data_IF_108481199289
#
_entry.id   IF_108481199289
#
_cell.length_a   1.000
_cell.length_b   1.000
_cell.length_c   1.000
_cell.angle_alpha   90.00
_cell.angle_beta   90.00
_cell.angle_gamma   90.00
#
_symmetry.space_group_name_H-M   'P 1'
#
loop_
_entity.id
_entity.type
_entity.pdbx_description
1 polymer ?
#
# COMPACT_ATOMS: atom_id res chain seq x y z
N UNK A 1 32.40 5.70 -1.90
CA UNK A 1 33.34 7.24 -0.89
C UNK A 1 32.32 8.30 -1.29
N UNK A 2 31.27 8.77 -0.38
CA UNK A 2 30.50 9.82 -0.74
C UNK A 2 30.88 10.94 -0.37
N UNK A 3 30.87 12.47 -0.83
CA UNK A 3 31.37 13.61 -0.49
C UNK A 3 30.14 14.72 0.12
N UNK A 4 30.27 14.62 1.21
CA UNK A 4 29.77 15.54 2.39
C UNK A 4 30.33 16.85 1.67
N UNK A 5 29.00 17.86 1.60
CA UNK A 5 29.27 19.36 1.77
C UNK A 5 27.99 19.48 2.71
N UNK A 6 28.72 20.40 4.18
CA UNK A 6 27.55 21.70 4.95
C UNK A 6 28.39 22.57 4.58
N UNK A 7 27.40 23.64 4.03
CA UNK A 7 27.62 24.92 4.15
C UNK A 7 27.02 25.44 5.27
N UNK A 8 27.67 26.14 6.19
CA UNK A 8 27.05 26.94 7.52
C UNK A 8 27.32 28.45 7.19
N UNK A 9 26.23 29.37 7.03
CA UNK A 9 25.67 30.84 7.23
C UNK A 9 24.78 30.98 7.93
N UNK A 10 24.40 31.64 8.90
CA UNK A 10 24.76 32.27 9.65
C UNK A 10 23.81 33.48 9.63
N UNK A 11 23.58 34.24 10.46
CA UNK A 11 22.90 35.82 10.52
C UNK A 11 21.66 36.05 9.50
N UNK A 12 20.12 36.61 10.30
CA UNK A 12 20.36 37.55 11.89
C UNK A 12 18.91 38.05 12.36
N UNK A 13 19.23 38.00 13.71
CA UNK A 13 18.40 38.55 14.58
C UNK A 13 17.12 39.52 13.97
N UNK A 14 15.89 39.13 14.53
CA UNK A 14 15.08 39.93 14.99
C UNK A 14 13.68 39.97 15.97
N UNK A 15 13.93 40.40 17.26
CA UNK A 15 12.79 40.05 18.35
C UNK A 15 11.67 41.02 18.15
N UNK A 16 10.48 40.79 18.22
CA UNK A 16 9.40 41.57 18.52
C UNK A 16 8.41 41.11 19.89
N UNK A 17 8.90 41.63 20.59
CA UNK A 17 8.09 41.30 21.40
C UNK A 17 6.80 42.61 21.87
N UNK A 18 5.75 42.23 21.56
CA UNK A 18 4.53 43.25 21.51
C UNK A 18 3.84 42.85 22.74
N UNK A 19 4.07 43.30 24.19
CA UNK A 19 3.13 43.39 25.14
C UNK A 19 2.77 44.96 25.23
N UNK A 20 1.39 45.20 24.63
CA UNK A 20 0.63 46.32 25.01
C UNK A 20 -0.98 45.79 25.91
N UNK A 21 -1.20 46.53 26.92
CA UNK A 21 -2.42 45.67 27.29
C UNK A 21 -3.32 46.97 27.47
N UNK A 22 -4.48 47.02 28.01
CA UNK A 22 -5.12 47.95 28.78
C UNK A 22 -6.39 48.80 27.21
N UNK A 23 -7.54 48.58 27.54
CA UNK A 23 -8.49 49.15 26.96
C UNK A 23 -9.85 48.18 26.45
N UNK A 24 -11.21 48.31 27.66
CA UNK A 24 -12.49 48.20 27.58
C UNK A 24 -12.45 49.00 27.02
N UNK A 25 -14.29 49.07 25.99
CA UNK A 25 -15.50 49.35 25.43
C UNK A 25 -15.71 49.16 24.38
N UNK A 26 -17.03 49.02 24.02
CA UNK A 26 -18.59 49.56 24.89
C UNK A 26 -18.95 47.81 23.55
N UNK A 27 -19.89 47.41 24.65
CA UNK A 27 -21.14 46.90 23.93
C UNK A 27 -21.77 47.35 23.08
N UNK A 28 -22.16 46.77 21.87
CA UNK A 28 -23.16 46.92 20.78
C UNK A 28 -23.85 45.48 20.40
N UNK A 29 -25.14 45.69 20.54
CA UNK A 29 -26.17 44.42 20.42
C UNK A 29 -26.02 43.62 19.07
N UNK A 30 -26.38 42.53 19.11
CA UNK A 30 -25.98 41.77 17.70
C UNK A 30 -27.06 42.02 16.81
N UNK A 31 -26.23 42.29 15.80
CA UNK A 31 -26.79 42.06 13.77
C UNK A 31 -26.34 40.64 13.74
N UNK A 32 -27.66 39.62 13.92
CA UNK A 32 -27.80 38.42 13.17
C UNK A 32 -27.42 38.89 11.61
N UNK A 33 -26.66 38.40 10.88
CA UNK A 33 -26.93 37.58 10.11
C UNK A 33 -25.50 36.67 9.49
N UNK A 34 -25.94 35.82 8.58
CA UNK A 34 -25.32 34.92 7.55
C UNK A 34 -23.89 34.16 8.64
N UNK A 35 -24.24 33.28 8.73
CA UNK A 35 -22.98 31.95 8.74
C UNK A 35 -22.18 31.70 7.54
N UNK A 36 -21.33 32.36 7.78
CA UNK A 36 -19.89 31.98 7.37
C UNK A 36 -20.06 30.45 7.70
N UNK A 37 -20.47 29.27 7.02
CA UNK A 37 -20.14 27.78 7.19
C UNK A 37 -18.40 28.48 6.95
N UNK A 38 -17.65 28.32 7.23
CA UNK A 38 -15.76 27.80 7.56
C UNK A 38 -16.39 26.83 6.74
N UNK A 39 -16.74 26.60 5.80
CA UNK A 39 -15.96 25.10 4.87
C UNK A 39 -14.55 24.97 5.14
N UNK A 40 -14.14 24.54 6.24
CA UNK A 40 -13.15 23.82 6.37
C UNK A 40 -12.61 22.93 5.40
N UNK A 41 -12.02 23.47 4.18
CA UNK A 41 -11.30 23.25 3.32
C UNK A 41 -9.73 22.13 3.43
N UNK A 42 -10.50 21.29 4.17
CA UNK A 42 -9.46 19.96 4.49
C UNK A 42 -8.75 20.03 3.03
N UNK A 43 -7.50 20.62 2.92
CA UNK A 43 -6.45 20.82 1.79
C UNK A 43 -7.03 20.05 0.70
N UNK A 44 -7.51 19.20 -0.20
CA UNK A 44 -7.70 18.43 -1.34
C UNK A 44 -6.29 17.57 -1.38
N UNK A 45 -5.20 18.59 -1.51
CA UNK A 45 -4.30 17.58 -1.66
C UNK A 45 -3.55 16.90 -0.52
N UNK A 46 -4.15 16.97 0.93
CA UNK A 46 -3.98 16.13 1.90
C UNK A 46 -4.86 15.13 2.17
N UNK A 47 -6.26 15.04 1.51
CA UNK A 47 -7.06 14.02 1.56
C UNK A 47 -6.45 13.02 0.68
N UNK A 48 -6.35 13.16 -0.97
CA UNK A 48 -5.46 13.11 -1.85
C UNK A 48 -4.47 12.05 -1.44
N UNK A 49 -3.65 12.57 -0.85
CA UNK A 49 -2.27 12.16 -0.05
C UNK A 49 -3.00 10.77 1.54
N UNK A 50 -3.90 11.14 2.23
CA UNK A 50 -3.91 10.36 2.90
C UNK A 50 -4.74 9.08 2.41
N UNK A 51 -5.31 9.25 1.07
CA UNK A 51 -6.17 8.26 0.48
C UNK A 51 -5.09 7.05 -0.40
N UNK A 52 -4.09 7.57 -0.96
CA UNK A 52 -2.98 7.14 -1.67
C UNK A 52 -2.00 6.47 -0.44
N UNK A 53 -2.01 6.69 0.41
CA UNK A 53 -1.01 6.05 1.62
C UNK A 53 -2.11 4.75 2.17
N UNK A 54 -3.02 5.01 2.20
CA UNK A 54 -3.94 3.76 2.88
C UNK A 54 -4.18 2.66 1.43
N UNK A 55 -4.21 3.25 0.30
CA UNK A 55 -3.69 2.42 -1.20
C UNK A 55 -2.36 1.76 -1.07
N UNK A 56 -1.36 2.06 -0.43
CA UNK A 56 -0.02 1.56 -0.44
C UNK A 56 0.26 0.67 0.21
N UNK A 57 -0.57 0.99 1.51
CA UNK A 57 -0.52 0.63 2.92
C UNK A 57 -1.56 -1.20 2.96
N UNK A 58 -2.61 -0.86 2.05
CA UNK A 58 -3.01 -1.84 1.59
C UNK A 58 -2.12 -3.27 0.79
N UNK A 59 -1.70 -2.40 -0.29
CA UNK A 59 -0.58 -3.30 -1.18
C UNK A 59 0.59 -3.94 -0.51
N UNK A 60 1.24 -3.04 0.74
CA UNK A 60 2.08 -3.70 1.21
C UNK A 60 2.21 -4.78 2.27
N UNK A 61 0.76 -5.63 2.70
CA UNK A 61 0.67 -6.79 3.10
C UNK A 61 1.38 -7.46 2.25
N UNK A 62 0.79 -7.32 1.11
CA UNK A 62 1.50 -8.83 -0.40
C UNK A 62 3.02 -8.66 -0.71
N UNK A 63 3.40 -7.39 -0.60
CA UNK A 63 4.51 -7.19 -0.38
C UNK A 63 5.43 -7.59 0.84
N UNK A 64 5.10 -7.26 1.89
CA UNK A 64 5.61 -8.08 3.01
C UNK A 64 5.46 -9.16 2.90
N UNK A 65 4.39 -10.52 2.71
CA UNK A 65 4.26 -11.15 2.62
C UNK A 65 5.14 -12.31 1.62
N UNK A 66 5.76 -11.44 0.38
CA UNK A 66 6.26 -11.76 -0.62
C UNK A 66 7.81 -12.17 -0.10
N UNK A 67 8.10 -10.67 0.67
CA UNK A 67 9.71 -10.87 1.16
C UNK A 67 9.91 -12.10 2.31
N UNK A 68 8.72 -12.18 2.58
CA UNK A 68 8.82 -13.28 3.69
C UNK A 68 8.59 -14.26 3.13
N UNK A 69 8.65 -14.67 2.29
CA UNK A 69 8.37 -16.18 1.64
C UNK A 69 8.78 -17.51 2.73
N UNK A 70 8.74 -18.52 2.40
CA UNK A 70 9.09 -19.66 3.18
C UNK A 70 10.13 -20.58 2.22
N UNK A 71 11.15 -20.83 2.51
CA UNK A 71 12.19 -21.64 1.52
C UNK A 71 11.67 -23.03 1.05
N UNK A 72 11.46 -23.10 -0.02
CA UNK A 72 11.49 -24.70 -0.18
C UNK A 72 11.97 -25.50 0.20
N UNK A 73 12.34 -26.70 0.36
CA UNK A 73 12.95 -27.94 0.88
C UNK A 73 12.74 -28.89 -0.40
N UNK A 74 13.64 -28.92 -1.36
CA UNK A 74 13.83 -29.99 -2.19
C UNK A 74 14.51 -31.31 -1.86
N UNK A 75 14.80 -31.47 -0.71
CA UNK A 75 15.34 -32.74 -0.42
C UNK A 75 14.52 -34.12 -0.26
N UNK A 76 13.17 -34.04 -0.41
CA UNK A 76 12.44 -35.37 -0.85
C UNK A 76 11.02 -34.73 -1.42
N UNK A 77 10.41 -35.11 -2.25
CA UNK A 77 9.21 -34.69 -2.75
C UNK A 77 8.28 -34.75 -1.55
N UNK A 78 7.87 -34.98 -0.81
CA UNK A 78 6.93 -34.98 0.17
C UNK A 78 7.26 -33.43 1.16
N UNK A 79 8.46 -32.88 1.70
CA UNK A 79 9.14 -31.66 1.96
C UNK A 79 8.92 -30.72 0.71
N UNK A 80 9.17 -30.67 -0.55
CA UNK A 80 8.94 -29.88 -1.54
C UNK A 80 7.44 -29.66 -1.53
N UNK A 81 6.55 -30.63 -1.70
CA UNK A 81 4.82 -30.63 -1.42
C UNK A 81 4.94 -29.32 -0.57
N UNK A 82 5.00 -29.91 0.89
CA UNK A 82 4.59 -29.26 2.37
C UNK A 82 5.47 -27.63 2.37
N UNK A 83 6.67 -27.30 2.02
CA UNK A 83 7.14 -25.98 1.66
C UNK A 83 6.74 -25.43 0.93
N UNK A 84 6.31 -26.17 -0.24
CA UNK A 84 5.58 -25.50 -1.44
C UNK A 84 4.24 -24.98 -0.96
N UNK A 85 3.40 -25.52 -0.21
CA UNK A 85 1.82 -25.74 0.12
C UNK A 85 1.82 -24.30 1.32
N UNK A 86 2.86 -24.28 2.09
CA UNK A 86 2.96 -23.47 3.06
C UNK A 86 3.71 -22.15 2.65
N UNK A 87 4.20 -22.02 1.56
CA UNK A 87 4.62 -20.76 0.99
C UNK A 87 3.12 -20.25 -0.06
N UNK A 88 2.44 -20.43 -0.54
CA UNK A 88 1.30 -20.42 -0.88
C UNK A 88 -0.06 -20.11 0.21
N UNK A 89 -0.11 -20.71 1.09
CA UNK A 89 -0.66 -20.07 2.30
C UNK A 89 -0.07 -19.06 2.39
N UNK A 90 1.22 -18.64 2.52
CA UNK A 90 1.72 -17.23 2.56
C UNK A 90 1.14 -16.53 1.95
N UNK A 91 1.44 -16.60 0.56
CA UNK A 91 0.67 -15.63 -0.80
C UNK A 91 -0.83 -15.41 -0.88
N UNK A 92 -1.35 -16.44 -0.31
CA UNK A 92 -2.83 -16.19 -0.65
C UNK A 92 -3.15 -15.76 0.85
N UNK A 93 -2.39 -15.65 2.28
CA UNK A 93 -2.60 -14.78 3.69
C UNK A 93 -2.26 -13.08 2.97
N UNK A 94 -1.20 -13.25 2.22
CA UNK A 94 -0.74 -11.89 1.43
C UNK A 94 -1.85 -11.11 1.22
N UNK A 95 -2.45 -11.63 -0.34
CA UNK A 95 -2.92 -11.49 -1.10
C UNK A 95 -4.49 -10.86 -0.20
N UNK A 96 -4.92 -12.01 0.55
CA UNK A 96 -6.58 -11.59 1.12
C UNK A 96 -6.52 -10.33 2.46
N UNK A 97 -5.29 -9.95 2.84
CA UNK A 97 -4.97 -8.47 3.52
C UNK A 97 -4.91 -7.31 2.66
N UNK A 98 -4.26 -7.84 1.61
CA UNK A 98 -4.34 -6.45 0.44
C UNK A 98 -5.96 -5.93 0.37
N UNK A 99 -6.56 -7.86 -0.09
CA UNK A 99 -7.75 -7.31 -0.56
C UNK A 99 -8.56 -6.38 0.54
N UNK A 100 -8.62 -6.60 1.28
CA UNK A 100 -9.67 -6.62 2.81
C UNK A 100 -8.94 -5.11 3.15
N UNK A 101 -8.15 -4.71 2.97
CA UNK A 101 -7.61 -3.28 2.99
C UNK A 101 -7.82 -2.55 2.08
N UNK A 102 -7.51 -2.51 0.31
CA UNK A 102 -8.37 -1.97 -0.45
C UNK A 102 -9.69 -2.04 -0.84
N UNK A 103 -10.41 -2.79 -0.34
CA UNK A 103 -12.28 -2.70 -0.28
C UNK A 103 -12.26 -2.19 1.09
N UNK A 104 -11.61 -1.85 2.29
CA UNK A 104 -11.80 -0.93 3.39
C UNK A 104 -11.57 0.79 3.03
N UNK A 105 -10.61 1.09 1.74
CA UNK A 105 -10.71 2.90 1.66
C UNK A 105 -12.18 3.11 1.04
N UNK A 106 -11.91 4.02 1.63
CA UNK A 106 -13.33 4.63 1.77
C UNK A 106 -12.98 5.85 0.11
N UNK A 107 -14.06 6.09 -0.56
CA UNK A 107 -14.38 6.91 -1.99
C UNK A 107 -13.06 7.29 -2.05
N UNK A 108 -12.56 7.19 -3.19
CA UNK A 108 -11.21 8.52 -3.31
C UNK A 108 -11.90 9.78 -3.94
N UNK A 109 -11.08 11.07 -2.95
CA UNK A 109 -11.06 12.27 -3.72
C UNK A 109 -11.10 12.44 -5.04
N UNK A 110 -10.51 11.42 -5.69
CA UNK A 110 -10.99 11.81 -7.24
C UNK A 110 -11.02 10.45 -7.80
N UNK A 111 -12.49 10.61 -8.73
CA UNK A 111 -13.63 10.01 -9.06
C UNK A 111 -13.00 8.80 -10.28
N UNK A 112 -11.50 9.25 -10.74
CA UNK A 112 -11.07 8.13 -11.84
C UNK A 112 -10.03 7.28 -11.03
N UNK A 113 -10.06 7.73 -9.76
CA UNK A 113 -9.13 6.23 -9.31
C UNK A 113 -10.21 4.99 -9.00
N UNK A 114 -11.32 5.27 -9.09
CA UNK A 114 -12.14 3.90 -8.16
C UNK A 114 -11.57 2.82 -9.62
N UNK A 115 -11.69 3.17 -10.92
CA UNK A 115 -11.40 1.77 -11.50
C UNK A 115 -9.96 1.43 -11.43
N UNK A 116 -9.37 2.39 -10.94
CA UNK A 116 -7.69 1.71 -10.93
C UNK A 116 -7.59 0.85 -9.82
N UNK A 117 -8.75 1.47 -8.53
CA UNK A 117 -8.59 0.30 -7.37
C UNK A 117 -9.05 -1.03 -7.87
N UNK A 118 -10.20 -0.63 -8.40
CA UNK A 118 -10.80 -1.93 -8.75
C UNK A 118 -10.46 -3.10 -9.52
N UNK A 119 -9.64 -2.74 -10.65
CA UNK A 119 -8.88 -3.08 -11.91
C UNK A 119 -7.84 -4.22 -10.86
N UNK A 120 -7.15 -3.46 -9.49
CA UNK A 120 -5.92 -4.37 -9.33
C UNK A 120 -6.66 -5.21 -8.09
N UNK A 121 -7.91 -4.99 -7.24
CA UNK A 121 -8.94 -5.64 -6.43
C UNK A 121 -9.16 -7.38 -7.29
N UNK A 122 -9.63 -6.84 -8.77
CA UNK A 122 -9.93 -8.01 -9.68
C UNK A 122 -8.37 -8.49 -9.99
N UNK A 123 -7.32 -8.48 -10.05
CA UNK A 123 -6.01 -9.18 -10.73
C UNK A 123 -5.71 -9.63 -9.33
N UNK A 124 -5.71 -8.93 -8.22
CA UNK A 124 -5.39 -9.95 -6.56
C UNK A 124 -6.46 -10.86 -6.24
N UNK A 125 -7.65 -10.49 -6.68
CA UNK A 125 -8.66 -11.48 -6.39
C UNK A 125 -8.40 -13.07 -7.56
N UNK A 126 -7.99 -13.04 -8.71
CA UNK A 126 -7.67 -14.16 -9.54
C UNK A 126 -6.75 -14.53 -9.50
N UNK A 127 -5.39 -13.91 -9.06
CA UNK A 127 -4.04 -14.68 -8.59
C UNK A 127 -4.06 -15.23 -7.01
N UNK A 128 -5.07 -14.64 -6.65
CA UNK A 128 -5.65 -15.77 -4.70
C UNK A 128 -5.95 -16.67 -5.49
N UNK A 129 -7.02 -16.84 -5.94
CA UNK A 129 -8.08 -18.22 -6.62
C UNK A 129 -6.86 -18.87 -7.52
N UNK A 130 -6.11 -18.37 -8.60
CA UNK A 130 -4.98 -19.27 -8.44
C UNK A 130 -4.09 -20.28 -7.52
N UNK A 131 -3.40 -19.44 -6.70
CA UNK A 131 -2.40 -19.43 -5.52
C UNK A 131 -3.07 -20.32 -4.71
N UNK A 132 -4.50 -20.73 -4.11
CA UNK A 132 -5.05 -21.15 -3.39
C UNK A 132 -5.48 -22.88 -4.21
N UNK A 133 -5.59 -22.41 -5.46
CA UNK A 133 -5.67 -24.00 -6.68
C UNK A 133 -4.92 -24.67 -7.06
N UNK A 134 -3.25 -23.63 -7.03
CA UNK A 134 -2.12 -24.60 -7.07
C UNK A 134 -1.67 -25.33 -5.78
N UNK A 135 -2.09 -24.85 -4.36
CA UNK A 135 -2.20 -25.42 -3.12
C UNK A 135 -2.95 -26.54 -3.21
N UNK A 136 -4.25 -26.54 -3.58
CA UNK A 136 -4.94 -27.65 -2.88
C UNK A 136 -4.34 -28.99 -4.17
N UNK A 137 -3.85 -28.47 -5.47
CA UNK A 137 -3.12 -29.23 -6.35
C UNK A 137 -2.42 -30.13 -5.55
N UNK A 138 -1.27 -29.45 -5.08
CA UNK A 138 -0.03 -30.07 -4.39
C UNK A 138 -0.27 -30.55 -3.28
N UNK A 139 -1.60 -30.35 -2.48
CA UNK A 139 -2.28 -31.14 -1.14
C UNK A 139 -2.64 -32.31 -1.70
N UNK A 140 -3.48 -32.87 -2.55
CA UNK A 140 -4.39 -33.86 -3.68
C UNK A 140 -3.04 -34.63 -4.06
N UNK A 141 -2.26 -34.38 -4.45
CA UNK A 141 -1.02 -35.78 -5.43
C UNK A 141 -0.12 -35.84 -4.37
N UNK A 142 -0.32 -35.13 -3.14
CA UNK A 142 1.14 -35.79 -1.98
C UNK A 142 1.07 -37.28 -2.12
N UNK A 143 2.33 -37.33 -2.37
CA UNK A 143 2.75 -39.04 -2.19
C UNK A 143 3.18 -39.86 -3.54
N UNK A 144 2.64 -38.92 -4.71
CA UNK A 144 2.83 -39.43 -6.03
C UNK A 144 3.96 -38.14 -6.32
N UNK A 145 5.63 -38.75 -6.65
CA UNK A 145 6.53 -37.98 -6.87
C UNK A 145 6.26 -37.31 -8.61
N UNK A 146 6.08 -37.76 -9.36
CA UNK A 146 5.60 -37.43 -10.54
C UNK A 146 4.77 -36.22 -11.05
N UNK A 147 3.53 -36.45 -10.12
CA UNK A 147 1.92 -35.58 -9.85
C UNK A 147 2.77 -34.23 -9.08
N UNK A 148 3.30 -34.80 -8.17
CA UNK A 148 3.96 -33.64 -7.19
C UNK A 148 4.64 -32.59 -8.08
N UNK A 149 5.90 -33.29 -9.13
CA UNK A 149 6.71 -32.12 -9.81
C UNK A 149 5.94 -31.65 -10.75
N UNK A 150 4.90 -31.59 -11.42
CA UNK A 150 4.42 -31.28 -12.21
C UNK A 150 3.16 -29.87 -11.63
N UNK A 151 2.49 -30.42 -10.52
CA UNK A 151 2.23 -29.51 -9.65
C UNK A 151 2.84 -28.35 -9.15
N UNK A 152 4.07 -28.44 -8.73
CA UNK A 152 5.27 -27.70 -8.20
C UNK A 152 5.47 -26.44 -9.37
N UNK A 153 5.67 -26.83 -10.78
CA UNK A 153 5.67 -26.71 -11.60
C UNK A 153 4.49 -25.38 -11.76
N UNK A 154 3.76 -25.61 -11.88
CA UNK A 154 2.64 -25.02 -11.99
C UNK A 154 2.35 -23.98 -10.79
N UNK A 155 2.48 -24.49 -9.54
CA UNK A 155 2.69 -23.31 -8.56
C UNK A 155 4.08 -22.29 -8.78
N UNK A 156 5.10 -22.37 -8.83
CA UNK A 156 6.01 -22.18 -9.93
C UNK A 156 5.41 -20.61 -11.08
N UNK A 157 5.26 -21.32 -11.84
CA UNK A 157 4.03 -20.24 -12.50
C UNK A 157 3.21 -19.48 -12.48
N UNK A 158 2.58 -19.66 -11.19
CA UNK A 158 1.72 -18.65 -10.29
C UNK A 158 2.50 -17.27 -9.65
N UNK A 159 3.59 -17.86 -8.86
CA UNK A 159 4.07 -16.96 -8.67
C UNK A 159 4.89 -16.00 -9.25
N UNK A 160 5.65 -16.60 -10.48
CA UNK A 160 6.52 -15.62 -11.63
C UNK A 160 5.18 -14.78 -12.09
N UNK A 161 3.79 -15.08 -12.28
CA UNK A 161 3.34 -14.27 -12.49
C UNK A 161 2.64 -12.87 -11.65
N UNK A 162 2.60 -13.71 -10.24
CA UNK A 162 2.70 -12.58 -9.03
C UNK A 162 3.62 -11.13 -9.19
N UNK A 163 5.08 -11.60 -9.10
CA UNK A 163 5.70 -11.33 -8.93
C UNK A 163 5.87 -10.13 -10.63
N UNK A 164 5.50 -10.74 -11.29
CA UNK A 164 5.05 -9.59 -12.73
C UNK A 164 3.96 -8.25 -12.03
N UNK A 165 3.40 -8.24 -11.28
CA UNK A 165 2.56 -7.40 -11.36
C UNK A 165 2.56 -5.87 -11.09
N UNK A 166 2.48 -4.90 -11.51
CA UNK A 166 2.57 -3.56 -11.09
C UNK A 166 1.38 -3.10 -9.78
N UNK A 167 1.90 -4.09 -8.97
CA UNK A 167 1.02 -3.78 -7.72
C UNK A 167 0.20 -2.06 -7.46
N UNK A 168 1.15 -0.92 -8.23
CA UNK A 168 1.02 0.47 -8.06
C UNK A 168 0.48 1.24 -9.03
N UNK A 169 0.06 0.15 -10.27
CA UNK A 169 -0.57 0.79 -11.34
C UNK A 169 -1.83 1.56 -11.15
N UNK A 170 -2.78 1.09 -10.30
CA UNK A 170 -4.23 1.54 -9.92
C UNK A 170 -3.61 3.61 -9.46
N UNK A 171 -2.37 3.82 -9.01
CA UNK A 171 -1.92 4.81 -8.41
C UNK A 171 -1.38 5.96 -9.19
N UNK A 172 -0.27 5.06 -9.82
CA UNK A 172 0.51 5.71 -11.07
C UNK A 172 -0.46 6.08 -11.92
N UNK A 173 -1.55 5.37 -12.82
CA UNK A 173 -2.35 5.67 -13.92
C UNK A 173 -2.91 7.25 -13.69
N UNK A 174 -3.28 7.50 -12.70
CA UNK A 174 -4.05 9.05 -12.37
C UNK A 174 -3.23 10.03 -11.70
N UNK A 175 -3.05 10.81 -12.72
CA UNK A 175 -2.13 12.21 -12.56
C UNK A 175 -1.76 12.85 -10.67
N UNK A 176 -2.87 13.13 -10.42
CA UNK A 176 -3.20 13.49 -9.15
C UNK A 176 -2.99 12.61 -7.81
N UNK A 177 -3.02 10.65 -7.96
CA UNK A 177 -2.69 10.52 -6.98
C UNK A 177 -0.77 10.02 -7.03
N UNK A 178 -0.86 10.02 -8.19
CA UNK A 178 0.44 10.05 -8.62
C UNK A 178 1.46 11.06 -7.78
N UNK A 179 1.27 12.19 -8.18
CA UNK A 179 1.81 13.12 -7.28
C UNK A 179 1.98 13.41 -5.52
N UNK A 180 0.69 12.25 -5.28
CA UNK A 180 0.42 12.31 -3.58
C UNK A 180 0.92 11.23 -3.22
N UNK A 181 1.59 9.70 -3.95
CA UNK A 181 2.32 8.87 -3.67
C UNK A 181 3.86 9.32 -3.23
N UNK A 182 4.07 10.03 -3.63
CA UNK A 182 5.43 11.21 -3.27
C UNK A 182 5.37 11.97 -1.32
N UNK A 183 4.24 12.09 -1.36
CA UNK A 183 3.79 12.57 -0.10
C UNK A 183 2.87 11.45 1.05
N UNK A 184 2.76 10.28 0.29
CA UNK A 184 2.13 8.97 1.27
C UNK A 184 3.35 8.13 1.97
N UNK A 185 3.91 8.52 3.37
CA UNK A 185 4.90 7.35 3.69
C UNK A 185 4.90 5.99 3.49
N UNK A 186 3.51 5.07 3.26
CA UNK A 186 3.33 3.78 2.92
C UNK A 186 3.74 3.37 1.53
N UNK A 187 3.48 4.38 0.65
CA UNK A 187 4.09 4.69 -0.88
C UNK A 187 5.85 4.55 -0.96
N UNK A 188 6.08 5.10 -0.04
CA UNK A 188 8.06 5.53 -0.14
C UNK A 188 8.50 4.52 0.71
N UNK A 189 7.89 3.63 1.08
CA UNK A 189 8.73 2.55 1.83
C UNK A 189 8.64 1.19 0.93
N UNK A 190 7.31 1.14 -0.49
CA UNK A 190 7.51 0.25 -1.62
C UNK A 190 8.60 0.33 -2.63
N UNK A 191 9.10 1.19 -2.51
CA UNK A 191 9.88 2.00 -3.80
C UNK A 191 11.73 1.91 -2.83
N UNK A 192 11.64 1.29 -2.15
CA UNK A 192 12.81 0.95 -0.87
C UNK A 192 13.06 -0.43 -1.07
N UNK A 193 13.72 -1.40 -1.16
CA UNK A 193 14.51 -2.32 -1.81
C UNK A 193 14.23 -3.07 -0.10
N UNK A 194 13.58 -4.03 -0.01
CA UNK A 194 13.92 -4.85 1.40
C UNK A 194 15.22 -5.41 1.81
N UNK A 195 15.72 -4.28 3.05
CA UNK A 195 16.73 -4.18 3.40
C UNK A 195 17.48 -5.25 4.32
#
# INVERSE_FOLDING_TARGET
>A
MRPRSTVFAALTTTITIGLAGCGQQASQTPARDQGLSVTTVVPQADATARWADGYCGAVTHLVRALAALPTVDPSTPQQASRTSSDLLTSVVGGLDRSLAGLNALGAPPVASADGGREDVIGQFAAIREQAENARQRIEAVRGDAAATKEALGEARATLDRIDALDYLKGLKDVPALKAAELRAPACRQLDQPPG
#
